data_IF_406875511010
#
_entry.id   IF_406875511010
#
_cell.length_a   1.000
_cell.length_b   1.000
_cell.length_c   1.000
_cell.angle_alpha   90.00
_cell.angle_beta   90.00
_cell.angle_gamma   90.00
#
_symmetry.space_group_name_H-M   'P 1'
#
loop_
_entity.id
_entity.type
_entity.pdbx_description
1 polymer ?
#
# COMPACT_ATOMS: atom_id res chain seq x y z
N UNK A 1 0.52 -6.70 -0.84
CA UNK A 1 1.11 -5.23 -0.89
C UNK A 1 1.47 -4.73 0.00
N UNK A 2 1.79 -5.58 1.39
CA UNK A 2 2.35 -4.90 2.71
C UNK A 2 3.75 -5.15 2.29
N UNK A 3 4.23 -6.67 1.83
CA UNK A 3 5.64 -6.61 2.35
C UNK A 3 6.24 -5.66 1.07
N UNK A 4 5.53 -5.28 -0.03
CA UNK A 4 6.37 -4.44 -0.72
C UNK A 4 6.64 -2.98 -0.17
N UNK A 5 5.48 -2.64 0.66
CA UNK A 5 5.25 -0.74 1.05
C UNK A 5 6.27 -1.08 2.30
N UNK A 6 6.29 -1.52 3.11
CA UNK A 6 7.52 -2.03 4.18
C UNK A 6 8.88 -2.33 4.03
N UNK A 7 9.09 -2.96 2.77
CA UNK A 7 10.18 -3.11 2.49
C UNK A 7 10.53 -1.83 1.85
N UNK A 8 10.17 -1.35 1.15
CA UNK A 8 10.56 -0.10 0.27
C UNK A 8 10.75 0.93 1.41
N UNK A 9 9.43 0.97 2.42
CA UNK A 9 10.02 1.98 3.67
C UNK A 9 10.84 1.90 4.19
N UNK A 10 11.18 0.64 4.60
CA UNK A 10 12.97 0.14 4.91
C UNK A 10 14.00 0.79 4.54
N UNK A 11 14.04 0.58 2.72
CA UNK A 11 15.07 0.87 2.31
C UNK A 11 14.90 2.65 2.01
N UNK A 12 13.60 3.12 2.32
CA UNK A 12 13.57 4.57 1.80
C UNK A 12 14.77 5.28 3.70
N UNK A 13 14.95 4.56 4.31
CA UNK A 13 15.67 5.27 5.64
C UNK A 13 16.64 4.55 6.18
N UNK A 14 17.32 3.68 5.02
CA UNK A 14 18.64 2.83 5.19
C UNK A 14 18.54 1.23 6.00
N UNK A 15 17.06 1.20 6.32
CA UNK A 15 17.20 0.03 7.36
C UNK A 15 17.15 -1.24 6.19
N UNK A 16 18.22 -1.95 6.16
CA UNK A 16 18.37 -3.41 5.57
C UNK A 16 17.74 -4.31 6.30
N UNK A 17 17.67 -4.11 7.03
CA UNK A 17 17.53 -5.00 8.17
C UNK A 17 16.32 -5.64 8.17
N UNK A 18 15.38 -4.25 8.88
CA UNK A 18 13.56 -4.06 8.46
C UNK A 18 13.25 -4.58 7.51
N UNK A 19 13.94 -4.29 6.16
CA UNK A 19 13.96 -4.82 4.63
C UNK A 19 13.46 -5.95 4.27
N UNK A 20 14.67 -6.43 5.14
CA UNK A 20 14.94 -8.06 4.64
C UNK A 20 13.76 -8.45 5.94
N UNK A 21 13.53 -8.36 6.73
CA UNK A 21 12.49 -8.69 7.93
C UNK A 21 11.04 -8.72 6.98
N UNK A 22 10.49 -7.47 6.54
CA UNK A 22 9.43 -7.31 5.66
C UNK A 22 9.23 -8.44 4.60
N UNK A 23 10.71 -8.46 3.77
CA UNK A 23 10.13 -9.12 2.45
C UNK A 23 10.35 -11.05 2.65
N UNK A 24 10.71 -11.03 4.07
CA UNK A 24 10.51 -12.57 5.06
C UNK A 24 9.55 -13.23 4.97
N UNK A 25 8.79 -11.95 6.17
CA UNK A 25 7.73 -12.51 6.54
C UNK A 25 6.59 -13.28 6.24
N UNK A 26 5.82 -13.99 7.03
CA UNK A 26 5.32 -14.87 6.59
C UNK A 26 3.90 -14.26 6.03
N UNK A 27 3.56 -13.41 6.49
CA UNK A 27 2.22 -12.79 6.00
C UNK A 27 2.30 -11.21 6.65
N UNK A 28 1.42 -10.78 5.77
CA UNK A 28 1.20 -9.43 5.35
C UNK A 28 1.05 -8.46 7.23
N UNK A 29 0.56 -9.12 7.73
CA UNK A 29 0.36 -8.46 9.78
C UNK A 29 1.84 -8.69 9.70
N UNK A 30 2.54 -9.57 9.59
CA UNK A 30 4.05 -9.62 10.07
C UNK A 30 4.85 -8.75 9.38
N UNK A 31 4.54 -8.26 7.91
CA UNK A 31 5.26 -7.55 7.26
C UNK A 31 5.35 -5.66 7.88
N UNK A 32 3.90 -5.99 8.17
CA UNK A 32 3.80 -4.51 9.12
C UNK A 32 3.92 -4.29 9.65
N UNK A 33 4.05 -5.02 11.20
CA UNK A 33 4.74 -4.80 12.04
C UNK A 33 6.37 -4.71 12.05
N UNK A 34 7.08 -5.14 11.05
CA UNK A 34 8.48 -4.65 10.60
C UNK A 34 8.37 -3.28 9.76
N UNK A 35 8.29 -3.11 9.00
CA UNK A 35 7.73 -1.58 8.74
C UNK A 35 7.54 -0.48 9.81
N UNK A 36 6.75 -1.21 10.87
CA UNK A 36 6.86 0.08 12.24
C UNK A 36 7.84 0.05 13.17
N UNK A 37 8.81 -0.85 12.56
CA UNK A 37 10.12 -0.47 13.49
C UNK A 37 11.41 -0.45 12.47
N UNK A 38 10.95 0.21 11.73
CA UNK A 38 12.11 1.10 10.59
C UNK A 38 13.12 2.05 11.43
N UNK A 39 14.08 2.01 11.41
CA UNK A 39 14.75 2.91 12.04
C UNK A 39 14.98 4.04 11.11
N UNK A 40 15.36 5.25 12.29
CA UNK A 40 15.47 6.63 11.09
C UNK A 40 14.61 7.21 10.36
N UNK A 41 13.15 6.76 10.65
CA UNK A 41 11.56 6.78 10.22
C UNK A 41 11.59 8.64 10.60
N UNK A 42 11.08 9.15 8.96
CA UNK A 42 10.69 10.42 9.30
C UNK A 42 9.24 10.74 8.16
N UNK A 43 8.13 11.03 9.42
CA UNK A 43 6.90 10.78 8.79
C UNK A 43 6.79 12.05 7.25
N UNK A 44 7.42 12.91 7.25
CA UNK A 44 7.36 13.97 6.20
C UNK A 44 8.04 13.33 5.22
N UNK A 45 9.16 12.56 5.45
CA UNK A 45 9.60 12.28 4.02
C UNK A 45 8.78 11.05 4.05
N UNK A 46 8.18 10.05 4.74
CA UNK A 46 7.21 9.03 3.82
C UNK A 46 6.13 9.65 3.58
N UNK A 47 5.43 10.41 3.94
CA UNK A 47 4.44 11.08 3.32
C UNK A 47 4.31 11.50 2.12
N UNK A 48 5.72 11.69 1.56
CA UNK A 48 6.13 13.02 0.25
C UNK A 48 6.62 11.32 -0.53
N UNK A 49 6.66 10.27 -0.46
CA UNK A 49 7.55 9.34 -1.25
C UNK A 49 6.40 8.45 -1.43
N UNK A 50 5.46 7.96 0.04
CA UNK A 50 5.01 6.84 0.16
C UNK A 50 3.52 6.45 -1.22
N UNK A 51 3.28 7.11 -1.81
CA UNK A 51 2.55 7.34 -2.69
C UNK A 51 2.98 6.73 -4.15
N UNK A 52 3.95 7.17 -4.51
CA UNK A 52 5.10 6.43 -5.53
C UNK A 52 5.12 5.46 -5.56
N UNK A 53 5.79 4.90 -4.47
CA UNK A 53 5.84 3.22 -3.72
C UNK A 53 5.32 2.55 -3.67
N UNK A 54 3.48 2.89 -3.54
CA UNK A 54 2.69 2.33 -3.57
C UNK A 54 1.85 2.33 -4.51
N UNK A 55 1.79 3.32 -5.80
CA UNK A 55 1.79 2.59 -6.96
C UNK A 55 2.95 2.21 -7.93
N UNK A 56 3.97 2.14 -7.83
CA UNK A 56 5.05 1.01 -8.37
C UNK A 56 4.79 -0.05 -7.91
N UNK A 57 4.28 -0.56 -6.41
CA UNK A 57 3.87 -1.74 -6.23
C UNK A 57 2.80 -2.26 -6.73
N UNK A 58 1.78 -1.24 -7.03
CA UNK A 58 0.51 -1.63 -7.77
C UNK A 58 0.50 -1.77 -8.89
N UNK A 59 1.38 -1.13 -9.67
CA UNK A 59 1.55 -1.60 -11.31
C UNK A 59 2.53 -2.87 -11.52
N UNK A 60 3.76 -3.22 -10.74
CA UNK A 60 3.92 -4.74 -10.71
C UNK A 60 2.92 -6.09 -10.11
N UNK A 61 2.23 -5.63 -9.37
CA UNK A 61 1.14 -6.47 -8.95
C UNK A 61 0.23 -6.61 -10.22
N UNK A 62 -0.33 -5.64 -10.35
CA UNK A 62 -1.55 -5.56 -11.60
C UNK A 62 -0.58 -6.57 -13.19
N UNK A 63 0.70 -5.93 -13.67
CA UNK A 63 1.20 -6.47 -14.46
C UNK A 63 1.95 -7.63 -14.07
N UNK A 64 1.84 -8.42 -13.59
CA UNK A 64 2.58 -9.52 -12.95
C UNK A 64 1.76 -10.80 -13.43
N UNK A 65 0.71 -10.76 -13.35
CA UNK A 65 -0.82 -11.68 -14.19
C UNK A 65 -1.87 -11.08 -14.89
N UNK A 66 -2.06 -11.39 -16.15
CA UNK A 66 -2.55 -10.91 -17.41
C UNK A 66 -3.94 -11.14 -16.73
N UNK A 67 -4.52 -11.93 -15.56
CA UNK A 67 -5.65 -11.45 -15.66
C UNK A 67 -6.12 -10.57 -14.24
N UNK A 68 -5.41 -10.33 -13.21
CA UNK A 68 -5.58 -8.72 -12.59
C UNK A 68 -5.60 -7.71 -13.56
N UNK A 69 -4.33 -7.60 -14.33
CA UNK A 69 -4.37 -6.63 -15.45
C UNK A 69 -5.81 -6.37 -16.40
N UNK A 70 -6.65 -7.34 -16.71
CA UNK A 70 -7.80 -7.71 -17.50
C UNK A 70 -9.08 -7.15 -16.04
N UNK A 71 -8.62 -7.58 -15.61
CA UNK A 71 -9.66 -7.45 -14.00
C UNK A 71 -9.29 -6.01 -13.63
N UNK A 72 -8.29 -5.00 -13.71
CA UNK A 72 -8.04 -3.77 -13.44
C UNK A 72 -8.92 -3.00 -14.54
N UNK A 73 -8.14 -3.45 -15.73
CA UNK A 73 -8.62 -2.58 -16.65
C UNK A 73 -10.26 -2.64 -17.36
N UNK A 74 -10.64 -3.81 -16.74
CA UNK A 74 -12.11 -3.74 -16.90
C UNK A 74 -12.87 -3.12 -15.92
N UNK A 75 -11.71 -2.54 -14.58
CA UNK A 75 -13.26 -1.28 -14.41
C UNK A 75 -13.66 0.19 -15.03
N UNK A 76 -12.20 -0.19 -15.72
CA UNK A 76 -13.09 1.50 -17.21
C UNK A 76 -12.54 2.54 -16.59
N UNK A 77 -13.50 3.60 -16.57
CA UNK A 77 -13.31 4.95 -15.89
C UNK A 77 -13.66 5.42 -15.00
N UNK A 78 -14.30 4.44 -14.21
CA UNK A 78 -14.78 4.05 -12.79
C UNK A 78 -13.43 4.94 -11.83
N UNK A 79 -13.91 5.56 -10.89
CA UNK A 79 -12.91 5.93 -9.85
C UNK A 79 -13.13 4.60 -8.74
N UNK A 80 -12.16 4.07 -8.68
CA UNK A 80 -12.08 3.16 -7.48
C UNK A 80 -11.67 3.22 -6.00
N UNK A 81 -12.46 3.28 -4.94
CA UNK A 81 -12.18 3.92 -3.54
C UNK A 81 -12.45 2.29 -2.46
N UNK A 82 -10.92 2.22 -1.68
CA UNK A 82 -11.02 1.38 0.11
C UNK A 82 -12.24 2.41 0.60
N UNK A 83 -13.58 1.57 0.70
CA UNK A 83 -14.19 2.06 1.56
C UNK A 83 -13.95 1.46 2.91
N UNK A 84 -13.18 2.01 3.36
CA UNK A 84 -12.80 1.80 5.20
C UNK A 84 -12.65 3.05 5.75
N UNK A 85 -13.63 3.31 6.96
CA UNK A 85 -13.33 3.95 7.90
C UNK A 85 -12.76 4.19 9.29
N UNK A 86 -11.43 2.75 8.79
CA UNK A 86 -10.49 2.86 9.74
C UNK A 86 -8.91 3.49 9.08
N UNK A 87 -9.09 3.81 7.42
CA UNK A 87 -8.15 4.22 6.99
C UNK A 87 -8.66 5.89 5.99
N UNK A 88 -7.65 6.70 6.29
CA UNK A 88 -7.58 7.79 5.79
C UNK A 88 -6.17 7.94 4.77
N UNK A 89 -5.33 7.04 4.70
CA UNK A 89 -4.55 7.30 4.33
C UNK A 89 -4.77 7.07 3.33
N UNK A 90 -4.80 5.45 2.82
CA UNK A 90 -5.21 4.56 1.50
C UNK A 90 -6.94 4.40 1.25
N UNK A 91 -7.25 4.67 2.32
CA UNK A 91 -9.02 4.70 1.77
C UNK A 91 -9.72 5.61 2.01
N UNK A 92 -10.91 5.92 1.61
CA UNK A 92 -11.67 7.41 1.84
C UNK A 92 -12.48 7.60 3.09
N UNK A 93 -12.01 6.73 4.49
CA UNK A 93 -12.52 7.20 5.76
C UNK A 93 -13.65 7.51 5.86
N UNK A 94 -14.49 6.41 4.98
CA UNK A 94 -15.96 6.25 4.83
C UNK A 94 -15.95 4.50 4.99
N UNK A 95 -17.21 3.71 5.75
CA UNK A 95 -17.95 2.53 5.42
C UNK A 95 -18.48 2.07 4.22
N UNK A 96 -18.56 1.42 3.58
CA UNK A 96 -18.97 0.49 2.26
C UNK A 96 -20.49 1.21 1.87
N UNK A 97 -20.99 0.80 3.38
CA UNK A 97 -22.55 1.37 3.13
C UNK A 97 -23.19 2.76 3.52
N UNK A 98 -22.02 3.71 3.75
CA UNK A 98 -22.41 5.16 4.01
C UNK A 98 -22.45 5.65 2.26
N UNK A 99 -23.84 5.96 2.41
CA UNK A 99 -24.52 6.55 1.28
C UNK A 99 -23.21 7.96 0.35
N UNK A 100 -22.27 8.21 0.60
CA UNK A 100 -21.54 9.19 0.16
C UNK A 100 -19.97 8.27 -0.32
N UNK A 101 -19.72 7.11 -0.09
CA UNK A 101 -18.41 6.67 -0.76
C UNK A 101 -18.94 5.90 -2.00
N UNK A 102 -20.14 6.11 -2.16
CA UNK A 102 -20.46 5.75 -3.64
C UNK A 102 -20.33 7.49 -4.61
N UNK A 103 -20.00 8.22 -4.17
CA UNK A 103 -19.56 9.67 -4.55
C UNK A 103 -18.38 10.35 -4.55
N UNK A 104 -17.42 9.79 -4.75
CA UNK A 104 -15.71 10.09 -4.92
C UNK A 104 -15.89 11.64 -5.34
#
# INVERSE_FOLDING_TARGET
>A
AEHWMMARKARLFGDVAAANAALTARGPGQAKAAGRLVQGFDEATWERKRFGIVVEGSVHKFSADPALTAFLLGTGNRVLVEASPLDRIWGIGLAADDPRASRP
#
